data_IF_366187530880
#
_entry.id   IF_366187530880
#
_cell.length_a   1.000
_cell.length_b   1.000
_cell.length_c   1.000
_cell.angle_alpha   90.00
_cell.angle_beta   90.00
_cell.angle_gamma   90.00
#
_symmetry.space_group_name_H-M   'P 1'
#
loop_
_entity.id
_entity.type
_entity.pdbx_description
1 polymer ?
#
# COMPACT_ATOMS: atom_id res chain seq x y z
N UNK A 1 11.75 -2.05 -9.12
CA UNK A 1 10.25 -1.75 -9.81
C UNK A 1 8.93 -1.52 -8.80
N UNK A 2 8.26 -0.77 -9.07
CA UNK A 2 6.93 -1.43 -8.08
C UNK A 2 5.97 -2.05 -9.18
N UNK A 3 4.73 -2.51 -8.68
CA UNK A 3 3.88 -3.01 -9.16
C UNK A 3 3.00 -2.21 -10.09
N UNK A 4 2.11 -2.78 -10.88
CA UNK A 4 1.66 -1.91 -11.88
C UNK A 4 0.35 -1.08 -11.21
N UNK A 5 -0.22 -1.65 -9.42
CA UNK A 5 -1.16 -0.59 -8.87
C UNK A 5 -0.13 -0.06 -8.09
N UNK A 6 0.74 0.52 -8.01
CA UNK A 6 1.47 1.13 -6.73
C UNK A 6 1.17 2.51 -6.78
N UNK A 7 1.17 3.23 -7.55
CA UNK A 7 1.25 4.45 -8.07
C UNK A 7 -0.24 5.02 -7.64
N UNK A 8 -0.89 4.24 -8.10
CA UNK A 8 -2.54 4.06 -7.79
C UNK A 8 -3.20 3.85 -6.27
N UNK A 9 -2.49 3.07 -5.94
CA UNK A 9 -2.87 3.12 -4.20
C UNK A 9 -2.19 3.92 -3.51
N UNK A 10 -0.79 4.23 -3.76
CA UNK A 10 -0.49 5.27 -3.30
C UNK A 10 -1.14 6.94 -3.50
N UNK A 11 -2.03 7.22 -4.43
CA UNK A 11 -2.48 8.09 -4.70
C UNK A 11 -3.68 8.10 -3.51
N UNK A 12 -4.36 7.12 -3.90
CA UNK A 12 -5.93 6.95 -2.64
C UNK A 12 -5.36 7.23 -0.87
N UNK A 13 -3.83 6.67 -1.22
CA UNK A 13 -3.69 6.47 0.42
C UNK A 13 -3.12 8.32 0.87
N UNK A 14 -2.48 8.96 -0.03
CA UNK A 14 -2.16 10.15 -0.07
C UNK A 14 -3.15 11.13 -0.06
N UNK A 15 -4.08 10.84 -0.93
CA UNK A 15 -5.25 11.77 -0.90
C UNK A 15 -6.53 11.46 0.26
N UNK A 16 -6.11 10.53 0.80
CA UNK A 16 -7.03 10.07 2.16
C UNK A 16 -8.41 9.59 1.84
N UNK A 17 -8.69 8.98 0.85
CA UNK A 17 -9.30 7.92 0.19
C UNK A 17 -9.14 6.41 0.39
N UNK A 18 -7.75 6.46 1.08
CA UNK A 18 -7.92 4.70 1.53
C UNK A 18 -6.84 4.97 2.90
N UNK A 19 -7.17 4.14 3.99
CA UNK A 19 -6.31 4.43 5.48
C UNK A 19 -6.03 3.32 4.80
N UNK A 20 -5.00 3.19 5.99
CA UNK A 20 -3.58 2.00 6.52
C UNK A 20 -4.03 0.57 6.09
N UNK A 21 -5.49 0.16 6.74
CA UNK A 21 -6.13 -0.89 7.04
C UNK A 21 -6.36 -1.29 5.46
N UNK A 22 -6.88 -0.10 4.77
CA UNK A 22 -7.03 -0.83 3.34
C UNK A 22 -5.87 -0.86 2.42
N UNK A 23 -4.85 -0.48 2.61
CA UNK A 23 -3.64 -0.11 2.14
C UNK A 23 -2.89 -1.76 2.38
N UNK A 24 -3.17 -1.93 3.56
CA UNK A 24 -2.69 -3.07 4.72
C UNK A 24 -3.21 -4.70 3.43
N UNK A 25 -4.61 -4.68 3.03
CA UNK A 25 -5.14 -5.44 2.14
C UNK A 25 -5.22 -5.56 0.91
N UNK A 26 -4.59 -4.52 0.60
CA UNK A 26 -4.08 -4.57 -1.07
C UNK A 26 -2.75 -5.46 -1.26
N UNK A 27 -2.06 -5.69 0.26
CA UNK A 27 -1.04 -6.45 -0.05
C UNK A 27 -1.24 -7.67 -0.34
N UNK A 28 -0.48 -8.62 -1.44
CA UNK A 28 -0.53 -9.74 -1.87
C UNK A 28 -1.33 -9.74 -3.29
N UNK A 29 -2.43 -8.72 -3.22
CA UNK A 29 -3.16 -8.84 -4.50
C UNK A 29 -2.59 -7.48 -5.70
N UNK A 30 -2.51 -6.40 -5.66
CA UNK A 30 -2.14 -5.08 -6.04
C UNK A 30 -1.10 -4.41 -5.62
N UNK A 31 0.01 -4.73 -4.70
CA UNK A 31 0.88 -4.16 -4.20
C UNK A 31 1.72 -5.35 -3.15
N UNK A 32 3.11 -5.21 -3.02
CA UNK A 32 4.24 -5.96 -1.95
C UNK A 32 3.77 -5.52 -0.83
N UNK A 33 4.22 -6.03 -0.15
CA UNK A 33 4.96 -5.66 1.47
C UNK A 33 5.81 -4.25 1.11
N UNK A 34 6.73 -4.67 0.45
CA UNK A 34 7.64 -3.41 0.69
C UNK A 34 6.92 -1.89 -0.11
N UNK A 35 6.15 -2.28 -0.81
CA UNK A 35 5.48 -1.32 -1.29
C UNK A 35 4.56 -0.61 -0.33
N UNK A 36 4.03 -1.36 0.35
CA UNK A 36 2.89 -1.09 1.16
C UNK A 36 3.94 -0.38 2.50
N UNK A 37 5.14 -0.68 3.08
CA UNK A 37 6.28 0.17 3.59
C UNK A 37 6.55 1.60 2.53
N UNK A 38 6.79 1.37 1.50
CA UNK A 38 6.98 2.96 0.50
C UNK A 38 6.09 3.50 0.84
N UNK A 39 4.27 3.45 0.82
CA UNK A 39 3.22 4.30 0.71
C UNK A 39 2.88 4.72 2.14
N UNK A 40 2.94 4.03 3.08
CA UNK A 40 2.67 4.46 4.46
C UNK A 40 3.83 4.59 5.36
N UNK A 41 4.83 4.52 5.07
CA UNK A 41 6.15 4.58 6.06
C UNK A 41 5.90 4.05 7.31
N UNK A 42 5.75 2.73 7.14
CA UNK A 42 5.44 2.04 7.72
C UNK A 42 6.05 0.22 7.86
N UNK A 43 6.45 -0.41 8.46
CA UNK A 43 6.48 -1.84 8.06
C UNK A 43 5.17 -2.29 7.89
N UNK A 44 5.42 -3.55 7.11
CA UNK A 44 4.50 -4.32 6.78
C UNK A 44 4.31 -5.03 7.96
N UNK A 45 3.22 -5.95 8.99
CA UNK A 45 3.18 -6.96 9.56
C UNK A 45 2.38 -7.84 9.21
N UNK A 46 2.85 -8.80 9.35
CA UNK A 46 1.97 -10.31 8.76
C UNK A 46 1.11 -10.87 10.44
N UNK A 47 -0.18 -10.51 10.34
CA UNK A 47 -0.51 -10.61 11.77
C UNK A 47 -1.07 -12.77 11.87
#
# INVERSE_FOLDING_TARGET
>A
MHSKNFEKVKAYYEQGLWDKARVHNAVGRWITAVEYEDITGEPYEVA
#
